data_IF_117707654369
#
_entry.id   IF_117707654369
#
_cell.length_a   1.000
_cell.length_b   1.000
_cell.length_c   1.000
_cell.angle_alpha   90.00
_cell.angle_beta   90.00
_cell.angle_gamma   90.00
#
_symmetry.space_group_name_H-M   'P 1'
#
loop_
_entity.id
_entity.type
_entity.pdbx_description
1 polymer ?
#
# COMPACT_ATOMS: atom_id res chain seq x y z
N UNK A 1 -16.66 -21.43 40.69
CA UNK A 1 -17.14 -19.64 39.85
C UNK A 1 -15.67 -19.02 39.94
N UNK A 2 -14.61 -19.19 40.69
CA UNK A 2 -13.05 -18.34 40.63
C UNK A 2 -12.58 -18.52 39.09
N UNK A 3 -12.67 -19.38 39.29
CA UNK A 3 -11.62 -20.07 37.78
C UNK A 3 -12.42 -19.46 36.61
N UNK A 4 -13.16 -19.91 36.56
CA UNK A 4 -14.49 -19.56 35.17
C UNK A 4 -13.71 -17.85 34.92
N UNK A 5 -13.87 -17.31 36.28
CA UNK A 5 -13.87 -15.68 36.00
C UNK A 5 -12.43 -15.32 36.05
N UNK A 6 -11.87 -16.18 36.26
CA UNK A 6 -10.05 -15.38 36.00
C UNK A 6 -9.70 -15.93 34.54
N UNK A 7 -10.29 -16.99 33.42
CA UNK A 7 -10.14 -17.16 32.52
C UNK A 7 -11.01 -16.31 31.63
N UNK A 8 -12.01 -15.76 31.83
CA UNK A 8 -12.81 -14.48 31.41
C UNK A 8 -12.12 -13.33 31.31
N UNK A 9 -11.47 -12.70 32.63
CA UNK A 9 -10.68 -11.87 32.99
C UNK A 9 -9.21 -11.87 31.53
N UNK A 10 -8.56 -13.14 31.37
CA UNK A 10 -7.51 -13.04 30.87
C UNK A 10 -8.02 -13.14 29.19
N UNK A 11 -9.54 -13.36 28.89
CA UNK A 11 -9.73 -13.82 27.44
C UNK A 11 -10.41 -12.15 27.42
N UNK A 12 -11.04 -11.35 27.92
CA UNK A 12 -10.58 -10.03 27.95
C UNK A 12 -9.88 -8.97 27.56
N UNK A 13 -9.33 -9.60 28.54
CA UNK A 13 -7.82 -8.04 28.37
C UNK A 13 -7.02 -8.90 27.01
N UNK A 14 -6.95 -9.98 26.58
CA UNK A 14 -6.31 -10.51 25.06
C UNK A 14 -7.37 -10.12 23.98
N UNK A 15 -8.46 -10.23 24.32
CA UNK A 15 -9.63 -9.34 22.63
C UNK A 15 -9.26 -7.51 23.22
N UNK A 16 -8.74 -6.95 24.19
CA UNK A 16 -8.46 -5.46 24.36
C UNK A 16 -7.64 -5.52 23.29
N UNK A 17 -6.16 -6.28 23.50
CA UNK A 17 -5.04 -6.04 22.78
C UNK A 17 -5.32 -6.18 21.26
N UNK A 18 -5.93 -7.35 21.07
CA UNK A 18 -6.41 -7.89 19.70
C UNK A 18 -7.09 -6.41 19.53
N UNK A 19 -7.77 -5.88 19.67
CA UNK A 19 -8.66 -4.48 18.66
C UNK A 19 -7.86 -3.81 18.76
N UNK A 20 -7.27 -3.45 20.19
CA UNK A 20 -6.01 -2.07 19.71
C UNK A 20 -5.04 -2.51 18.44
N UNK A 21 -4.46 -3.36 18.16
CA UNK A 21 -3.59 -4.04 16.73
C UNK A 21 -4.26 -3.93 15.72
N UNK A 22 -5.79 -4.29 15.60
CA UNK A 22 -6.75 -3.95 14.92
C UNK A 22 -6.74 -2.40 14.21
N UNK A 23 -7.10 -1.52 15.28
CA UNK A 23 -7.39 -0.20 15.16
C UNK A 23 -5.56 0.01 14.66
N UNK A 24 -4.73 -0.07 15.41
CA UNK A 24 -3.32 0.07 14.41
C UNK A 24 -2.93 0.01 13.31
N UNK A 25 -3.45 -1.48 13.03
CA UNK A 25 -2.90 -1.98 11.25
C UNK A 25 -4.10 -0.98 10.52
N UNK A 26 -5.28 -1.00 10.91
CA UNK A 26 -6.10 -0.02 9.78
C UNK A 26 -6.07 0.87 9.76
N UNK A 27 -5.43 1.68 10.65
CA UNK A 27 -4.60 3.17 10.52
C UNK A 27 -3.62 3.45 9.64
N UNK A 28 -2.59 2.65 9.88
CA UNK A 28 -1.56 2.01 8.97
C UNK A 28 -1.76 1.80 7.26
N UNK A 29 -2.54 1.10 7.18
CA UNK A 29 -3.67 1.14 6.00
C UNK A 29 -3.56 2.45 5.18
N UNK A 30 -4.83 2.94 6.04
CA UNK A 30 -5.37 4.27 6.04
C UNK A 30 -4.38 5.10 5.55
N UNK A 31 -3.16 5.18 5.87
CA UNK A 31 -2.69 6.72 5.60
C UNK A 31 -1.55 5.84 4.16
N UNK A 32 -1.12 4.62 4.41
CA UNK A 32 -0.34 4.20 2.87
C UNK A 32 -0.95 4.09 1.67
N UNK A 33 -2.12 3.50 1.98
CA UNK A 33 -2.82 3.59 0.28
C UNK A 33 -3.18 4.22 -0.72
N UNK A 34 -3.65 5.84 0.72
CA UNK A 34 -3.55 7.14 -0.58
C UNK A 34 -1.95 7.56 -1.33
N UNK A 35 -0.75 7.17 -0.56
CA UNK A 35 0.26 7.46 -1.08
C UNK A 35 0.51 6.65 -1.92
N UNK A 36 0.67 5.11 -2.16
CA UNK A 36 0.43 4.21 -3.11
C UNK A 36 -0.61 4.88 -4.23
N UNK A 37 -1.47 5.36 -4.33
CA UNK A 37 -2.66 5.33 -5.10
C UNK A 37 -2.11 6.88 -5.78
N UNK A 38 -1.26 7.55 -5.33
CA UNK A 38 -0.93 9.18 -5.77
C UNK A 38 0.57 8.25 -6.49
N UNK A 39 1.11 7.81 -5.83
CA UNK A 39 2.57 7.23 -6.82
C UNK A 39 1.74 6.15 -7.65
N UNK A 40 1.08 5.62 -7.94
CA UNK A 40 0.47 4.83 -9.22
C UNK A 40 0.07 5.88 -10.35
N UNK A 41 -0.78 6.95 -9.93
CA UNK A 41 -0.96 7.74 -11.02
C UNK A 41 -0.27 8.64 -11.59
N UNK A 42 0.59 8.70 -10.98
CA UNK A 42 1.56 9.44 -10.96
C UNK A 42 2.67 8.82 -12.43
N UNK A 43 2.96 6.98 -11.91
CA UNK A 43 3.89 6.65 -12.91
C UNK A 43 3.22 6.38 -14.15
N UNK A 44 1.94 5.92 -14.14
CA UNK A 44 1.06 6.08 -15.11
C UNK A 44 1.06 7.37 -15.91
N UNK A 45 1.08 8.19 -15.21
CA UNK A 45 0.93 9.61 -16.15
C UNK A 45 2.65 9.70 -17.18
N UNK A 46 3.35 9.48 -15.96
CA UNK A 46 5.09 9.75 -16.55
C UNK A 46 5.04 8.53 -17.90
N UNK A 47 4.65 7.26 -17.88
CA UNK A 47 4.52 5.99 -18.72
C UNK A 47 3.85 7.18 -20.07
N UNK A 48 2.46 7.58 -19.58
CA UNK A 48 1.90 8.21 -20.84
C UNK A 48 2.37 9.22 -22.00
N UNK A 49 3.40 10.22 -20.90
CA UNK A 49 4.31 10.80 -21.98
C UNK A 49 5.49 10.35 -22.46
N UNK A 50 6.29 9.36 -22.14
CA UNK A 50 7.32 8.60 -22.62
C UNK A 50 6.38 7.69 -23.80
N UNK A 51 5.44 7.31 -23.75
CA UNK A 51 5.03 6.80 -24.57
C UNK A 51 4.40 7.81 -26.03
N UNK A 52 4.39 8.71 -25.88
CA UNK A 52 3.57 9.94 -26.32
C UNK A 52 5.10 10.66 -27.03
N UNK A 53 5.92 11.39 -26.30
CA UNK A 53 6.86 11.99 -26.67
C UNK A 53 8.00 11.39 -27.09
N UNK A 54 8.63 10.15 -25.99
CA UNK A 54 9.93 9.44 -26.42
C UNK A 54 10.90 10.00 -25.60
N UNK A 55 10.64 11.46 -24.98
CA UNK A 55 11.45 12.26 -24.45
C UNK A 55 10.67 12.71 -22.91
N UNK A 56 11.60 13.17 -22.31
CA UNK A 56 11.41 14.21 -21.03
C UNK A 56 12.47 15.52 -21.18
N UNK A 57 11.47 16.24 -21.93
CA UNK A 57 12.53 17.12 -22.41
C UNK A 57 13.41 17.06 -23.38
N UNK A 58 15.35 17.64 -23.19
CA UNK A 58 15.64 16.75 -24.14
C UNK A 58 16.67 14.88 -24.56
N UNK A 59 15.91 14.70 -23.26
CA UNK A 59 16.37 13.69 -22.85
C UNK A 59 15.48 11.93 -23.15
N UNK A 60 16.23 11.16 -24.28
CA UNK A 60 15.25 10.02 -24.65
C UNK A 60 15.41 9.04 -23.19
N UNK A 61 13.61 8.80 -23.50
CA UNK A 61 13.63 7.48 -22.29
C UNK A 61 12.63 6.94 -22.38
N UNK A 62 12.82 6.30 -23.57
CA UNK A 62 12.30 4.74 -24.04
C UNK A 62 12.96 3.79 -23.00
N UNK A 63 14.09 3.96 -22.74
CA UNK A 63 14.91 2.76 -21.73
C UNK A 63 14.39 2.74 -20.60
N UNK A 64 13.77 3.39 -20.03
CA UNK A 64 13.08 3.27 -18.29
C UNK A 64 11.86 3.04 -18.29
N UNK A 65 11.15 2.73 -19.84
CA UNK A 65 9.39 2.25 -19.82
C UNK A 65 9.17 0.91 -19.26
N UNK A 66 10.21 0.11 -19.89
CA UNK A 66 9.89 -1.25 -19.18
C UNK A 66 10.20 -1.40 -17.79
N UNK A 67 10.47 -0.94 -16.73
CA UNK A 67 11.26 -0.68 -15.12
C UNK A 67 9.75 0.35 -14.80
N UNK A 68 9.38 1.05 -15.25
CA UNK A 68 8.00 1.64 -14.85
C UNK A 68 6.70 0.69 -14.53
N UNK A 69 6.69 0.41 -16.32
CA UNK A 69 5.60 -0.55 -16.28
C UNK A 69 5.79 -1.87 -15.85
N UNK A 70 6.92 -2.43 -15.11
CA UNK A 70 7.48 -3.52 -14.48
C UNK A 70 6.51 -2.67 -12.87
N UNK A 71 7.30 -1.76 -12.36
CA UNK A 71 6.56 -0.93 -11.00
C UNK A 71 5.50 -1.18 -10.93
N UNK A 72 4.78 -0.70 -11.73
CA UNK A 72 3.43 -0.29 -12.11
C UNK A 72 2.56 -1.24 -11.86
N UNK A 73 2.84 -2.46 -12.19
CA UNK A 73 2.43 -3.66 -11.95
C UNK A 73 2.33 -4.06 -10.38
N UNK A 74 3.83 -4.28 -9.96
CA UNK A 74 4.26 -4.37 -8.67
C UNK A 74 3.62 -3.74 -7.74
N UNK A 75 2.71 -2.52 -8.07
CA UNK A 75 1.66 -1.20 -7.03
C UNK A 75 0.74 -1.76 -7.35
N UNK A 76 0.40 -2.26 -8.43
CA UNK A 76 -1.13 -3.02 -8.39
C UNK A 76 -1.65 -3.65 -8.23
N UNK A 77 -0.79 -4.42 -7.57
CA UNK A 77 -0.98 -6.12 -7.05
C UNK A 77 -1.07 -6.79 -8.37
N UNK A 78 -0.52 -8.15 -8.33
CA UNK A 78 -1.13 -9.19 -9.57
C UNK A 78 -2.44 -9.58 -8.98
N UNK A 79 -3.75 -9.31 -9.98
CA UNK A 79 -4.91 -9.05 -9.89
C UNK A 79 -5.34 -10.87 -10.03
#
# INVERSE_FOLDING_TARGET
MSELEHEVGILRAENLKLRNEVARLSQQTQHSQPQLNAAKKYIEHVIGTIKHDGHLGTIQTDWILPYLEKTLAAIGGDR
#
